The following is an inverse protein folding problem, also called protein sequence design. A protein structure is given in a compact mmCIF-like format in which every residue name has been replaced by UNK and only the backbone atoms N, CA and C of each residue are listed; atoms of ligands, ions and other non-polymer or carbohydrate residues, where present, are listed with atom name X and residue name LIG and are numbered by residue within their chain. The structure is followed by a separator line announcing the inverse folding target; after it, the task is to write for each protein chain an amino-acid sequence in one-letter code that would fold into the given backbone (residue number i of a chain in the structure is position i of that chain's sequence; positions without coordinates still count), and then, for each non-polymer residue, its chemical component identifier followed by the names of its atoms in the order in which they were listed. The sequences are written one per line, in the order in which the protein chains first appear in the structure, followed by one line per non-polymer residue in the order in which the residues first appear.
data_IF_840593122811
#
_entry.id   IF_840593122811
#
_cell.length_a   1.000
_cell.length_b   1.000
_cell.length_c   1.000
_cell.angle_alpha   90.00
_cell.angle_beta   90.00
_cell.angle_gamma   90.00
#
_symmetry.space_group_name_H-M   'P 1'
#
loop_
_entity.id
_entity.type
_entity.pdbx_description
1 polymer ?
#
# COMPACT_ATOMS: atom_id res chain seq x y z
N UNK A 1 7.05 -8.79 4.08
CA UNK A 1 6.68 -8.47 3.13
C UNK A 1 7.63 -7.55 3.18
N UNK A 2 8.35 -6.99 2.13
CA UNK A 2 9.58 -6.15 2.37
C UNK A 2 9.49 -5.33 0.66
N UNK A 3 10.04 -4.40 0.23
CA UNK A 3 10.66 -4.04 -0.90
C UNK A 3 9.77 -2.27 -0.40
N UNK A 4 8.91 -2.10 -1.00
CA UNK A 4 7.81 -1.19 -1.20
C UNK A 4 7.22 -1.18 -0.28
N UNK A 5 6.98 -1.95 0.97
CA UNK A 5 6.14 -1.81 1.87
C UNK A 5 7.21 -2.10 3.45
N UNK A 6 6.56 -1.06 4.10
CA UNK A 6 7.39 -1.20 5.56
C UNK A 6 6.49 -2.06 6.52
N UNK A 7 7.50 -2.56 7.02
CA UNK A 7 7.57 -3.57 8.49
C UNK A 7 7.85 -2.17 9.61
N UNK A 8 7.71 -3.22 10.43
CA UNK A 8 8.28 -2.91 11.79
C UNK A 8 9.72 -1.71 11.89
N UNK A 9 10.39 -2.23 11.73
CA UNK A 9 12.06 -2.00 11.43
C UNK A 9 11.61 -0.17 11.09
N UNK A 10 10.80 -0.43 10.09
CA UNK A 10 11.09 1.22 9.50
C UNK A 10 10.44 2.68 10.25
N UNK A 11 9.34 1.66 11.33
CA UNK A 11 8.77 2.94 12.26
C UNK A 11 9.97 3.53 13.37
N UNK A 12 10.85 3.23 13.56
CA UNK A 12 12.30 3.40 13.95
C UNK A 12 13.06 4.45 13.66
N UNK A 13 12.76 4.35 11.96
CA UNK A 13 13.62 5.79 11.49
C UNK A 13 12.93 7.19 11.75
N UNK A 14 13.58 8.09 12.03
CA UNK A 14 13.11 9.39 12.71
C UNK A 14 12.82 10.19 12.02
N UNK A 15 12.99 9.90 10.58
CA UNK A 15 12.03 10.77 9.50
C UNK A 15 10.46 10.50 9.44
N UNK A 16 10.13 8.86 9.75
CA UNK A 16 8.81 8.62 9.81
C UNK A 16 7.91 8.98 11.02
N UNK A 17 7.20 9.79 10.52
CA UNK A 17 6.01 10.08 11.79
C UNK A 17 5.06 8.75 11.92
N UNK A 18 4.62 9.13 12.82
CA UNK A 18 3.77 7.66 13.61
C UNK A 18 2.49 8.50 14.21
N UNK A 19 1.45 7.84 13.80
CA UNK A 19 -0.20 8.65 14.44
C UNK A 19 -0.71 7.36 15.04
N UNK A 20 -0.62 7.48 16.39
CA UNK A 20 -1.25 6.37 17.31
C UNK A 20 -2.37 6.79 17.73
N UNK A 21 -3.48 5.74 17.79
CA UNK A 21 -5.12 5.67 18.65
C UNK A 21 -4.27 5.24 19.39
N UNK A 22 -4.54 6.41 21.13
CA UNK A 22 -4.44 5.58 22.88
C UNK A 22 -5.62 5.18 23.31
N UNK A 23 -6.43 4.21 23.96
CA UNK A 23 -7.44 4.22 24.84
C UNK A 23 -6.98 5.32 25.92
N UNK A 24 -8.07 5.06 27.10
CA UNK A 24 -8.23 6.22 28.40
C UNK A 24 -6.75 6.04 29.59
N UNK A 25 -6.14 4.60 28.99
CA UNK A 25 -5.02 4.34 29.77
C UNK A 25 -3.03 4.13 28.73
N UNK A 26 -3.98 5.17 27.73
CA UNK A 26 -2.41 5.36 26.95
C UNK A 26 -2.32 3.97 26.34
N UNK A 27 -3.28 3.05 26.10
CA UNK A 27 -3.16 1.68 25.28
C UNK A 27 -3.23 1.62 24.03
N UNK A 28 -2.03 1.24 22.93
CA UNK A 28 -1.72 1.66 21.36
C UNK A 28 -3.19 0.77 20.56
N UNK A 29 -3.87 1.27 20.61
CA UNK A 29 -5.19 0.77 20.02
C UNK A 29 -4.90 0.54 18.32
N UNK A 30 -4.31 1.44 17.67
CA UNK A 30 -4.07 1.80 15.70
C UNK A 30 -2.65 2.62 15.98
N UNK A 31 -1.48 1.85 14.85
CA UNK A 31 -0.37 2.57 14.80
C UNK A 31 -0.62 2.89 12.93
N UNK A 32 -0.57 4.10 12.60
CA UNK A 32 0.26 4.18 11.10
C UNK A 32 1.66 4.82 10.98
N UNK A 33 1.95 5.02 10.44
CA UNK A 33 3.18 5.69 9.69
C UNK A 33 3.07 6.18 8.47
N UNK A 34 3.69 7.02 8.52
CA UNK A 34 3.72 8.29 7.44
C UNK A 34 5.28 8.95 7.08
N UNK A 35 5.54 8.57 5.42
CA UNK A 35 7.17 8.94 4.76
C UNK A 35 6.40 10.19 4.50
N UNK A 36 7.39 10.83 4.73
CA UNK A 36 7.82 12.12 4.51
C UNK A 36 8.12 12.70 2.81
N UNK A 37 7.11 13.30 2.45
CA UNK A 37 7.46 13.89 0.99
C UNK A 37 8.34 14.79 0.49
N UNK A 38 9.15 15.58 -0.10
CA UNK A 38 10.05 16.51 0.13
C UNK A 38 9.65 17.89 -0.96
N UNK A 39 10.56 18.90 -0.94
CA UNK A 39 10.40 19.75 -2.14
C UNK A 39 11.08 21.58 -1.16
N UNK A 40 11.94 21.38 -2.09
CA UNK A 40 12.95 21.97 -1.78
C UNK A 40 13.80 22.44 -0.37
N UNK A 41 13.64 20.57 0.04
CA UNK A 41 14.02 20.65 1.29
C UNK A 41 13.00 20.67 2.67
N UNK A 42 12.07 21.42 2.27
CA UNK A 42 10.93 21.27 3.50
C UNK A 42 9.83 20.08 3.50
N UNK A 43 9.28 19.33 4.05
CA UNK A 43 7.71 18.59 3.96
C UNK A 43 6.60 19.07 3.31
N UNK A 44 6.72 18.73 2.23
CA UNK A 44 5.15 19.00 1.81
C UNK A 44 4.16 18.32 1.60
N UNK A 45 3.83 16.93 2.23
CA UNK A 45 3.28 15.45 2.46
C UNK A 45 3.51 14.64 2.95
N UNK A 46 3.06 13.52 2.96
CA UNK A 46 3.09 12.51 4.04
C UNK A 46 2.39 10.92 3.09
N UNK A 47 2.83 10.34 3.57
CA UNK A 47 2.59 8.84 2.23
C UNK A 47 2.26 7.78 3.19
N UNK A 48 0.89 6.98 3.58
CA UNK A 48 0.68 5.91 4.29
C UNK A 48 1.46 5.17 4.01
N UNK A 49 2.27 4.46 5.25
CA UNK A 49 3.17 3.67 4.53
C UNK A 49 2.88 1.86 5.24
N UNK A 50 3.21 2.32 6.76
CA UNK A 50 2.37 1.01 7.50
C UNK A 50 0.90 1.50 8.51
N UNK A 51 0.19 0.09 8.34
CA UNK A 51 -0.87 0.20 9.46
C UNK A 51 -1.38 -1.21 9.95
N UNK A 52 -1.30 -0.50 11.50
CA UNK A 52 -1.69 -1.82 12.17
C UNK A 52 -2.57 -1.35 13.43
N UNK A 53 -3.81 -2.48 13.39
CA UNK A 53 -4.62 -2.00 14.97
C UNK A 53 -4.80 -3.72 15.75
N UNK A 54 -4.72 -3.56 16.79
CA UNK A 54 -5.14 -4.27 17.62
C UNK A 54 -6.58 -5.61 17.15
N UNK A 55 -6.45 -6.60 17.64
CA UNK A 55 -7.74 -7.45 17.49
C UNK A 55 -9.29 -6.85 17.94
N UNK A 56 -8.77 -6.74 19.38
CA UNK A 56 -9.81 -5.85 20.27
C UNK A 56 -9.77 -4.65 20.45
N UNK A 57 -9.37 -3.72 19.42
CA UNK A 57 -9.82 -2.16 19.24
C UNK A 57 -11.27 -2.22 18.87
N UNK A 58 -11.88 -0.99 19.03
CA UNK A 58 -13.09 -0.67 17.72
C UNK A 58 -13.17 -0.66 16.80
N UNK A 59 -14.16 -1.52 15.89
CA UNK A 59 -14.37 -0.44 14.67
C UNK A 59 -14.33 0.74 14.10
N UNK A 60 -13.62 0.65 13.05
CA UNK A 60 -13.52 2.23 12.74
C UNK A 60 -12.31 2.79 13.31
N UNK A 61 -11.20 2.30 14.17
CA UNK A 61 -10.08 2.79 14.52
C UNK A 61 -8.97 3.39 13.71
N UNK A 62 -8.69 2.48 12.78
CA UNK A 62 -8.31 2.91 12.14
C UNK A 62 -8.59 3.99 10.75
N UNK A 63 -9.85 4.08 10.36
CA UNK A 63 -10.14 5.24 9.60
C UNK A 63 -10.24 6.45 10.77
N UNK A 64 -10.48 6.68 11.99
CA UNK A 64 -10.29 7.62 12.96
C UNK A 64 -8.91 7.72 12.91
N UNK A 65 -7.91 7.18 13.11
CA UNK A 65 -6.48 7.46 12.85
C UNK A 65 -6.41 8.40 11.73
N UNK A 66 -6.42 7.84 10.44
CA UNK A 66 -6.08 8.61 9.15
C UNK A 66 -6.65 9.51 9.13
N UNK A 67 -8.17 9.42 9.13
CA UNK A 67 -9.02 11.03 9.19
C UNK A 67 -8.38 11.65 10.30
N UNK A 68 -8.11 11.50 11.19
CA UNK A 68 -7.01 12.65 12.15
C UNK A 68 -5.79 12.72 11.69
N UNK A 69 -5.18 12.58 11.52
CA UNK A 69 -4.17 12.29 10.47
C UNK A 69 -4.27 13.56 9.46
N UNK A 70 -5.15 13.22 9.21
CA UNK A 70 -5.40 14.28 7.82
C UNK A 70 -6.64 16.06 8.40
N UNK A 71 -6.48 15.72 9.52
CA UNK A 71 -6.87 17.39 10.00
C UNK A 71 -5.35 17.63 10.44
N UNK A 72 -4.89 16.82 10.98
CA UNK A 72 -3.55 16.98 11.46
C UNK A 72 -2.72 17.77 10.26
N UNK A 73 -2.16 17.07 9.05
CA UNK A 73 -1.15 17.67 7.81
C UNK A 73 -2.27 18.90 7.50
N UNK A 74 -3.72 19.11 7.46
CA UNK A 74 -3.74 20.42 7.35
C UNK A 74 -3.63 21.36 8.53
N UNK A 75 -3.37 20.98 9.71
CA UNK A 75 -3.14 22.15 10.36
C UNK A 75 -1.48 22.30 10.27
N UNK A 76 -0.22 21.62 9.99
CA UNK A 76 0.84 21.49 9.27
C UNK A 76 0.85 21.99 8.37
N UNK A 77 -0.05 22.35 7.40
CA UNK A 77 0.04 23.13 5.86
C UNK A 77 0.98 22.49 5.22
N UNK A 78 0.50 20.98 4.98
CA UNK A 78 0.81 19.55 3.88
C UNK A 78 -0.28 20.17 2.85
N UNK A 79 0.27 19.91 1.98
CA UNK A 79 -0.15 20.03 0.44
C UNK A 79 -0.92 18.57 -0.11
N UNK A 80 -0.37 17.59 0.45
CA UNK A 80 -1.19 16.13 0.37
C UNK A 80 -0.83 15.54 1.56
N UNK A 81 -1.61 14.23 1.09
CA UNK A 81 -1.75 13.11 1.98
C UNK A 81 -2.16 11.75 1.22
N UNK A 82 -0.75 11.45 1.03
CA UNK A 82 -1.02 9.75 0.13
C UNK A 82 -1.43 9.25 0.77
N UNK A 83 -2.27 8.19 0.02
CA UNK A 83 -2.61 6.86 1.38
C UNK A 83 -2.10 5.94 0.58
N UNK A 84 -0.82 5.81 -0.07
CA UNK A 84 -0.25 4.97 -0.99
C UNK A 84 -0.99 3.74 -2.11
N UNK A 85 -0.09 3.62 -2.81
CA UNK A 85 -0.88 2.68 -4.09
C UNK A 85 -1.90 1.27 -3.60
N UNK A 86 -2.56 1.52 -4.10
CA UNK A 86 -3.58 0.47 -4.37
C UNK A 86 -3.29 -0.39 -5.89
N UNK A 87 -2.56 -1.42 -5.72
CA UNK A 87 -2.80 -2.03 -6.96
C UNK A 87 -3.41 -2.53 -7.75
N UNK A 88 -4.07 -2.30 -8.93
CA UNK A 88 -5.18 -2.48 -9.75
C UNK A 88 -6.38 -1.51 -9.52
N UNK A 89 -6.28 -0.36 -9.49
CA UNK A 89 -7.86 0.45 -9.76
C UNK A 89 -7.25 0.83 -11.53
N UNK A 90 -8.14 -0.43 -12.09
CA UNK A 90 -8.63 -0.40 -13.25
C UNK A 90 -9.23 1.00 -13.97
N UNK A 91 -8.51 1.86 -14.45
CA UNK A 91 -8.72 3.07 -15.46
C UNK A 91 -10.02 2.23 -16.78
N UNK A 92 -10.68 2.18 -16.31
CA UNK A 92 -11.48 1.92 -17.51
C UNK A 92 -11.59 0.55 -18.44
N UNK A 93 -12.61 0.31 -19.33
CA UNK A 93 -13.11 -0.51 -19.92
C UNK A 93 -11.48 -1.24 -20.80
N UNK A 94 -11.11 -2.47 -20.77
CA UNK A 94 -10.38 -2.70 -21.98
C UNK A 94 -10.78 -2.59 -23.88
N UNK A 95 -10.45 -1.99 -24.51
CA UNK A 95 -10.14 -1.79 -25.56
C UNK A 95 -9.52 -3.00 -26.41
N UNK A 96 -10.32 -3.62 -27.00
CA UNK A 96 -9.90 -5.03 -27.87
C UNK A 96 -8.30 -5.29 -28.30
N UNK A 97 -8.14 -3.72 -29.06
CA UNK A 97 -7.13 -3.26 -30.18
C UNK A 97 -5.96 -3.17 -29.98
N UNK A 98 -5.93 -2.61 -28.29
CA UNK A 98 -4.43 -2.04 -27.90
C UNK A 98 -3.26 -2.53 -27.51
N UNK A 99 -2.36 -2.62 -27.33
CA UNK A 99 -1.22 -2.98 -26.36
C UNK A 99 -1.54 -3.25 -25.00
N UNK A 100 -2.43 -2.57 -24.91
CA UNK A 100 -2.95 -2.39 -23.02
C UNK A 100 -3.26 -4.02 -22.74
N UNK A 101 -3.85 -4.79 -23.95
CA UNK A 101 -4.19 -6.28 -23.61
C UNK A 101 -2.91 -6.59 -23.12
N UNK A 102 -1.95 -6.64 -23.31
CA UNK A 102 -0.73 -7.32 -22.87
C UNK A 102 -0.40 -6.88 -21.32
N UNK A 103 -0.73 -5.63 -21.09
CA UNK A 103 -0.17 -4.73 -19.80
C UNK A 103 -1.20 -5.67 -19.03
N UNK A 104 -2.83 -5.35 -19.54
CA UNK A 104 -4.09 -5.43 -18.68
C UNK A 104 -3.84 -6.96 -18.38
N UNK A 105 -3.50 -8.32 -19.27
CA UNK A 105 -3.37 -9.61 -18.91
C UNK A 105 -1.77 -9.73 -17.68
N UNK A 106 -0.79 -8.97 -18.13
CA UNK A 106 0.32 -8.69 -16.58
C UNK A 106 -0.68 -8.06 -15.29
N UNK A 107 -1.37 -7.16 -15.48
CA UNK A 107 -2.02 -6.76 -14.26
C UNK A 107 -2.77 -7.79 -13.70
N UNK A 108 -3.78 -8.06 -14.35
CA UNK A 108 -4.80 -9.03 -14.05
C UNK A 108 -3.83 -10.59 -13.33
N UNK A 109 -2.34 -10.32 -14.14
CA UNK A 109 -2.19 -12.22 -13.27
C UNK A 109 -1.69 -11.45 -12.24
N UNK A 110 -0.79 -10.39 -12.52
CA UNK A 110 -0.14 -9.91 -10.69
C UNK A 110 -1.30 -10.09 -10.24
N UNK A 111 -2.54 -9.47 -10.24
CA UNK A 111 -3.93 -9.22 -9.16
C UNK A 111 -4.18 -10.16 -8.41
N UNK A 112 -4.20 -11.54 -9.15
CA UNK A 112 -4.78 -12.80 -9.13
C UNK A 112 -3.84 -13.28 -7.96
N UNK A 113 -2.19 -13.36 -8.46
CA UNK A 113 -1.08 -13.72 -7.25
C UNK A 113 -1.20 -13.43 -6.61
N UNK A 114 -1.57 -12.01 -6.17
CA UNK A 114 -1.11 -11.27 -4.99
C UNK A 114 -1.87 -11.00 -4.28
N UNK A 115 -3.19 -11.04 -4.79
CA UNK A 115 -4.95 -10.95 -4.01
C UNK A 115 -4.53 -11.99 -2.90
N UNK A 116 -4.35 -12.86 -2.76
CA UNK A 116 -4.41 -14.10 -1.59
C UNK A 116 -3.44 -13.16 -0.05
N UNK A 117 -2.02 -12.83 -0.67
CA UNK A 117 -1.41 -12.54 0.43
C UNK A 117 -1.75 -11.10 0.59
N UNK A 118 -2.53 -9.90 0.21
CA UNK A 118 -2.53 -8.69 -0.04
C UNK A 118 -3.90 -7.95 0.00
N UNK A 119 -4.82 -8.59 -0.03
CA UNK A 119 -6.29 -8.40 -0.11
C UNK A 119 -6.60 -6.94 -1.15
N UNK A 120 -6.08 -6.58 -1.97
CA UNK A 120 -6.02 -5.31 -2.34
C UNK A 120 -7.45 -4.60 -2.69
N UNK A 121 -8.49 -5.47 -3.23
CA UNK A 121 -9.46 -5.41 -3.41
C UNK A 121 -10.37 -4.78 -2.17
N UNK A 122 -10.28 -5.06 -1.29
CA UNK A 122 -10.83 -4.84 0.12
C UNK A 122 -9.74 -3.09 0.65
N UNK A 123 -8.58 -3.41 0.42
CA UNK A 123 -7.40 -2.19 0.79
C UNK A 123 -8.20 -1.03 0.13
N UNK A 124 -8.38 -0.90 -1.67
CA UNK A 124 -8.98 -0.08 -2.75
C UNK A 124 -10.23 0.69 -2.06
N UNK A 125 -11.51 -0.69 -1.51
CA UNK A 125 -12.25 0.02 -1.26
C UNK A 125 -12.38 0.38 0.44
N UNK A 126 -11.72 -0.37 1.43
CA UNK A 126 -11.14 1.17 2.38
C UNK A 126 -10.67 2.25 2.10
N UNK A 127 -9.63 2.42 1.62
CA UNK A 127 -8.71 3.66 0.79
C UNK A 127 -10.20 4.89 0.18
N UNK A 128 -11.08 4.36 -0.86
CA UNK A 128 -12.08 4.84 -0.95
C UNK A 128 -13.17 5.61 0.03
N UNK A 129 -13.03 5.38 1.31
CA UNK A 129 -13.93 5.67 2.37
C UNK A 129 -13.70 7.54 2.53
N UNK A 130 -12.80 7.89 2.31
CA UNK A 130 -11.72 9.29 2.62
C UNK A 130 -11.78 9.63 1.07
N UNK A 131 -12.53 9.46 0.17
CA UNK A 131 -12.97 10.35 -0.81
C UNK A 131 -11.41 10.81 -1.89
N UNK A 132 -10.15 9.82 -1.66
CA UNK A 132 -9.00 10.65 -2.49
C UNK A 132 -9.25 10.83 -4.14
N UNK A 133 -8.44 11.60 -4.81
CA UNK A 133 -7.71 12.15 -5.52
C UNK A 133 -7.13 10.55 -6.12
N UNK A 134 -7.33 9.91 -7.76
CA UNK A 134 -6.69 9.08 -7.99
C UNK A 134 -5.52 9.78 -8.75
N UNK A 135 -4.13 9.20 -8.54
CA UNK A 135 -2.61 9.77 -9.16
C UNK A 135 -2.38 8.21 -9.95
N UNK A 136 -2.15 8.23 -10.99
CA UNK A 136 -1.15 7.11 -11.83
C UNK A 136 -0.05 6.58 -11.67
N UNK A 137 0.49 5.44 -11.13
CA UNK A 137 1.71 5.20 -10.83
C UNK A 137 2.18 4.15 -12.30
N UNK A 138 3.48 4.74 -12.97
CA UNK A 138 3.81 4.15 -13.96
C UNK A 138 5.50 3.90 -13.67
N UNK A 139 5.41 2.35 -14.34
CA UNK A 139 6.53 1.62 -14.27
C UNK A 139 7.12 1.72 -15.12
N UNK A 140 8.45 2.38 -15.72
CA UNK A 140 9.41 2.68 -16.79
C UNK A 140 10.31 1.36 -16.97
N UNK A 141 10.31 0.65 -18.21
CA UNK A 141 11.15 -0.16 -18.19
C UNK A 141 11.84 0.03 -20.14
N UNK A 142 12.96 -0.34 -20.19
CA UNK A 142 13.58 -0.30 -21.77
C UNK A 142 13.30 -0.99 -22.75
N UNK A 143 12.89 -2.41 -22.47
CA UNK A 143 12.54 -3.53 -23.21
C UNK A 143 11.25 -3.97 -22.56
N UNK A 144 10.07 -4.45 -23.44
CA UNK A 144 8.82 -5.45 -23.14
C UNK A 144 9.30 -6.60 -22.68
N UNK A 145 10.49 -6.92 -23.51
CA UNK A 145 11.10 -8.95 -23.40
C UNK A 145 11.44 -8.65 -21.80
N UNK A 146 11.61 -7.64 -21.03
CA UNK A 146 12.60 -7.37 -19.67
C UNK A 146 11.02 -7.84 -18.76
N UNK A 147 9.78 -7.84 -19.10
CA UNK A 147 8.76 -8.16 -18.17
C UNK A 147 8.56 -9.32 -17.27
N UNK A 148 9.04 -10.07 -17.95
CA UNK A 148 8.95 -11.66 -17.18
C UNK A 148 10.29 -11.71 -15.93
N UNK A 149 11.36 -10.79 -16.55
CA UNK A 149 12.03 -11.00 -15.21
C UNK A 149 12.05 -10.32 -14.24
N UNK A 150 11.18 -8.50 -14.73
CA UNK A 150 11.09 -7.88 -13.64
C UNK A 150 10.08 -8.14 -12.60
N UNK A 151 9.16 -8.96 -13.36
CA UNK A 151 7.86 -9.59 -12.28
C UNK A 151 8.28 -10.37 -11.40
N UNK A 152 9.50 -11.27 -12.05
CA UNK A 152 9.94 -12.38 -11.44
C UNK A 152 10.98 -11.52 -9.80
N UNK A 153 11.75 -10.46 -10.28
CA UNK A 153 12.44 -9.71 -9.60
C UNK A 153 11.33 -9.02 -8.51
N UNK A 154 10.50 -8.40 -8.72
CA UNK A 154 9.30 -7.74 -8.00
C UNK A 154 8.60 -8.58 -7.06
N UNK A 155 8.44 -10.61 -7.55
CA UNK A 155 7.83 -11.21 -6.52
C UNK A 155 8.87 -11.71 -5.38
N UNK A 156 9.95 -11.64 -6.11
CA UNK A 156 11.54 -12.28 -4.89
C UNK A 156 11.54 -10.92 -3.70
N UNK A 157 11.49 -9.48 -4.52
CA UNK A 157 11.42 -8.70 -3.62
C UNK A 157 10.47 -8.30 -2.64
N UNK A 158 8.89 -8.80 -2.91
CA UNK A 158 7.82 -8.63 -2.03
C UNK A 158 7.74 -9.93 -1.21
N UNK A 159 8.21 -10.96 -1.31
CA UNK A 159 8.24 -12.57 -0.93
C UNK A 159 9.47 -13.06 -1.01
N UNK A 160 10.61 -12.09 0.25
CA UNK A 160 11.40 -12.89 0.12
C UNK A 160 11.85 -14.42 0.57
N UNK A 161 10.86 -14.58 1.92
CA UNK A 161 11.05 -15.59 2.25
C UNK A 161 10.22 -16.98 1.87
N UNK A 162 9.29 -16.69 0.96
CA UNK A 162 8.85 -17.45 0.28
C UNK A 162 9.48 -18.50 -0.81
N UNK A 163 9.93 -19.78 -0.50
CA UNK A 163 10.17 -20.56 -1.02
C UNK A 163 9.46 -21.42 -2.20
N UNK A 164 9.75 -21.45 -3.31
CA UNK A 164 8.74 -22.36 -4.53
C UNK A 164 8.11 -23.15 -3.96
N UNK A 165 8.38 -24.23 -2.99
CA UNK A 165 7.56 -25.53 -2.49
C UNK A 165 6.47 -25.18 -1.59
N UNK A 166 6.50 -24.02 -1.00
CA UNK A 166 5.69 -23.71 -0.18
C UNK A 166 4.59 -22.64 -0.36
N UNK A 167 4.22 -22.60 -1.94
CA UNK A 167 3.34 -21.83 -2.39
C UNK A 167 2.03 -22.78 -2.27
N UNK A 168 2.21 -23.83 -2.47
CA UNK A 168 0.56 -24.57 -2.05
C UNK A 168 0.41 -24.87 -0.86
N UNK A 169 1.25 -24.69 0.24
CA UNK A 169 0.99 -24.75 1.44
C UNK A 169 0.03 -23.29 1.82
N UNK A 170 1.24 -22.24 1.48
CA UNK A 170 -0.50 -20.81 1.99
C UNK A 170 -1.43 -20.93 0.90
N UNK A 171 -1.66 -21.73 -0.11
CA UNK A 171 -2.72 -21.67 -0.32
C UNK A 171 -3.89 -22.69 0.50
N UNK A 172 -3.74 -23.29 1.14
CA UNK A 172 -4.28 -24.68 1.60
C UNK A 172 -4.33 -24.12 3.31
N UNK A 173 -4.09 -23.08 3.46
CA UNK A 173 -4.10 -22.71 5.07
C UNK A 173 -5.18 -21.22 4.65
N UNK A 174 -5.70 -20.99 3.69
CA UNK A 174 -6.34 -19.72 3.17
C UNK A 174 -7.78 -19.90 2.49
N UNK A 175 -8.03 -22.13 3.06
CA UNK A 175 -9.49 -21.72 2.55
C UNK A 175 -10.33 -21.97 4.14
#
# INVERSE_FOLDING_TARGET
MGFTLGGLEELTDREVALMLALDEQDRVLAVTSWLPSYRDGAVVGWTLDFMRRRPDSMNGVMEFVIASTALRAQEDDLEFLSLSAAPLASSGAPDPESRAAATDRVLGFLGRTLEPAYGFRSLLAFKKKFQPEYEQLIMAYADPLDLPRIGAALGRAYLPDVRAGQIPRLLRTMR
#
